data_IF_182923700848
#
_entry.id   IF_182923700848
#
_cell.length_a   1.000
_cell.length_b   1.000
_cell.length_c   1.000
_cell.angle_alpha   90.00
_cell.angle_beta   90.00
_cell.angle_gamma   90.00
#
_symmetry.space_group_name_H-M   'P 1'
#
loop_
_entity.id
_entity.type
_entity.pdbx_description
1 polymer ?
#
# COMPACT_ATOMS: atom_id res chain seq x y z
N UNK A 1 -13.67 -16.94 -7.45
CA UNK A 1 -12.84 -15.92 -6.67
C UNK A 1 -12.86 -15.07 -7.58
N UNK A 2 -12.45 -13.38 -6.61
CA UNK A 2 -11.89 -12.27 -7.47
C UNK A 2 -11.54 -12.38 -8.86
N UNK A 3 -10.14 -12.98 -8.65
CA UNK A 3 -9.59 -13.66 -9.69
C UNK A 3 -10.18 -14.24 -11.12
N UNK A 4 -11.32 -15.41 -10.82
CA UNK A 4 -12.21 -15.40 -11.61
C UNK A 4 -12.86 -14.81 -12.58
N UNK A 5 -13.43 -13.73 -12.17
CA UNK A 5 -13.96 -13.07 -12.19
C UNK A 5 -13.77 -12.06 -13.30
N UNK A 6 -12.69 -11.24 -13.04
CA UNK A 6 -11.44 -10.55 -13.49
C UNK A 6 -11.11 -11.47 -14.65
N UNK A 7 -10.89 -12.63 -15.13
CA UNK A 7 -10.38 -13.31 -16.03
C UNK A 7 -12.04 -13.45 -16.83
N UNK A 8 -12.94 -13.63 -16.17
CA UNK A 8 -14.24 -13.71 -17.40
C UNK A 8 -14.42 -12.37 -18.34
N UNK A 9 -14.15 -11.40 -17.10
CA UNK A 9 -14.66 -9.91 -17.85
C UNK A 9 -13.23 -9.92 -19.22
N UNK A 10 -11.78 -10.18 -18.89
CA UNK A 10 -10.65 -10.03 -19.72
C UNK A 10 -11.31 -10.89 -21.23
N UNK A 11 -11.83 -12.10 -20.88
CA UNK A 11 -12.38 -12.84 -21.98
C UNK A 11 -13.27 -11.69 -23.12
N UNK A 12 -13.85 -10.57 -22.72
CA UNK A 12 -14.34 -9.57 -23.48
C UNK A 12 -14.35 -8.70 -24.10
N UNK A 13 -12.57 -8.86 -23.26
CA UNK A 13 -12.60 -7.49 -23.98
C UNK A 13 -11.53 -7.52 -25.12
N UNK A 14 -11.25 -6.01 -26.33
CA UNK A 14 -11.32 -5.92 -27.72
C UNK A 14 -10.17 -5.28 -27.64
N UNK A 15 -10.34 -4.18 -26.40
CA UNK A 15 -8.87 -3.53 -26.83
C UNK A 15 -8.26 -3.60 -26.41
N UNK A 16 -6.45 -2.76 -27.40
CA UNK A 16 -5.29 -3.04 -26.28
C UNK A 16 -4.66 -2.87 -25.51
N UNK A 17 -5.75 -1.92 -24.19
CA UNK A 17 -5.18 -1.38 -23.19
C UNK A 17 -6.80 -2.04 -22.50
N UNK A 18 -6.64 -2.09 -21.14
CA UNK A 18 -7.86 -2.32 -20.06
C UNK A 18 -7.41 -1.62 -19.07
N UNK A 19 -8.45 -1.14 -18.27
CA UNK A 19 -8.62 -0.60 -16.84
C UNK A 19 -9.20 -1.48 -16.07
N UNK A 20 -8.61 -1.30 -15.17
CA UNK A 20 -9.25 -2.55 -13.73
C UNK A 20 -9.48 -1.30 -12.96
N UNK A 21 -10.88 -1.84 -12.28
CA UNK A 21 -11.10 -1.00 -11.06
C UNK A 21 -12.01 -1.92 -10.07
N UNK A 22 -12.02 -1.98 -8.94
CA UNK A 22 -12.96 -2.56 -8.11
C UNK A 22 -14.54 -1.99 -7.84
N UNK A 23 -15.19 -2.58 -7.80
CA UNK A 23 -16.32 -2.47 -8.28
C UNK A 23 -17.05 -1.12 -6.56
N UNK A 24 -16.58 -0.94 -5.86
CA UNK A 24 -16.61 0.06 -4.94
C UNK A 24 -15.46 1.15 -4.88
N UNK A 25 -15.18 1.48 -5.58
CA UNK A 25 -13.90 2.38 -6.12
C UNK A 25 -14.58 3.46 -6.85
N UNK A 26 -14.85 4.46 -6.87
CA UNK A 26 -15.36 5.93 -7.34
C UNK A 26 -14.01 6.14 -8.08
N UNK A 27 -14.57 6.47 -9.53
CA UNK A 27 -13.12 6.97 -10.89
C UNK A 27 -14.23 8.39 -11.15
N UNK A 28 -12.94 9.44 -10.51
CA UNK A 28 -13.33 10.56 -10.98
C UNK A 28 -13.51 11.08 -12.95
N UNK A 29 -14.62 11.65 -13.03
CA UNK A 29 -14.72 11.90 -14.64
C UNK A 29 -13.18 13.13 -15.13
N UNK A 30 -12.22 13.29 -14.79
CA UNK A 30 -11.04 13.51 -15.20
C UNK A 30 -10.30 13.08 -15.98
N UNK A 31 -9.17 13.46 -16.09
CA UNK A 31 -8.02 13.14 -17.29
C UNK A 31 -6.92 12.03 -16.72
N UNK A 32 -7.40 11.50 -15.50
CA UNK A 32 -6.93 10.65 -14.58
C UNK A 32 -6.38 9.27 -15.51
N UNK A 33 -7.33 9.04 -16.32
CA UNK A 33 -6.90 7.35 -17.17
C UNK A 33 -6.03 7.83 -17.99
N UNK A 34 -6.31 9.26 -18.90
CA UNK A 34 -4.89 9.84 -20.00
C UNK A 34 -3.77 9.97 -19.51
N UNK A 35 -3.51 10.55 -17.94
CA UNK A 35 -1.84 9.70 -17.55
C UNK A 35 -1.64 8.92 -17.48
N UNK A 36 -2.55 7.54 -17.27
CA UNK A 36 -2.10 6.46 -17.11
C UNK A 36 -1.36 5.76 -19.07
N UNK A 37 -2.57 5.82 -19.46
CA UNK A 37 -2.54 6.17 -21.39
C UNK A 37 -1.39 6.36 -21.63
N UNK A 38 -1.31 7.73 -21.55
CA UNK A 38 0.56 7.93 -21.62
C UNK A 38 1.28 7.71 -20.98
N UNK A 39 1.19 6.60 -20.18
CA UNK A 39 2.50 5.93 -19.40
C UNK A 39 2.87 4.51 -20.40
N UNK A 40 1.79 3.96 -20.78
CA UNK A 40 1.79 3.13 -21.53
C UNK A 40 2.39 3.20 -22.89
N UNK A 41 1.79 4.89 -23.33
CA UNK A 41 2.26 5.11 -24.66
C UNK A 41 3.85 5.31 -24.43
N UNK A 42 4.70 5.76 -23.50
CA UNK A 42 6.12 5.66 -23.30
C UNK A 42 6.66 4.78 -23.17
N UNK A 43 5.88 3.26 -23.66
CA UNK A 43 6.30 1.83 -23.22
C UNK A 43 6.24 1.21 -22.03
N UNK A 44 5.56 1.65 -21.04
CA UNK A 44 4.82 0.75 -19.30
C UNK A 44 3.63 -0.70 -19.91
N UNK A 45 4.26 -1.63 -19.80
CA UNK A 45 3.29 -2.48 -20.60
C UNK A 45 2.00 -2.67 -19.36
N UNK A 46 1.99 -1.87 -17.91
CA UNK A 46 0.95 -1.66 -16.55
C UNK A 46 1.86 -0.45 -16.12
N UNK A 47 0.10 -0.03 -15.79
CA UNK A 47 0.58 1.44 -15.06
C UNK A 47 -0.94 1.34 -13.67
N UNK A 48 -0.45 1.89 -12.58
CA UNK A 48 -0.93 1.47 -10.93
C UNK A 48 -1.41 3.39 -10.93
N UNK A 49 -2.27 3.25 -10.54
CA UNK A 49 -3.09 4.78 -10.26
C UNK A 49 -3.12 4.50 -8.56
N UNK A 50 -3.67 5.87 -8.22
CA UNK A 50 -3.31 6.06 -6.54
C UNK A 50 -4.78 6.21 -6.09
N UNK A 51 -5.08 5.11 -4.91
CA UNK A 51 -5.87 4.81 -4.36
C UNK A 51 -5.84 5.98 -3.44
N UNK A 52 -6.49 6.95 -3.12
CA UNK A 52 -7.00 7.99 -2.28
C UNK A 52 -8.00 8.18 -1.35
N UNK A 53 -8.25 8.63 -0.91
CA UNK A 53 -9.46 8.51 0.57
C UNK A 53 -10.47 10.31 -0.26
N UNK A 54 -11.30 9.06 -0.28
CA UNK A 54 -12.58 9.97 -0.19
C UNK A 54 -13.42 10.48 1.50
N UNK A 55 -13.54 11.68 1.36
CA UNK A 55 -13.53 12.14 2.98
C UNK A 55 -15.10 12.87 3.12
N UNK A 56 -15.86 13.21 1.95
CA UNK A 56 -17.34 13.24 1.61
C UNK A 56 -17.75 12.55 2.71
N UNK A 57 -18.70 12.57 3.54
CA UNK A 57 -19.05 11.91 4.59
C UNK A 57 -18.56 11.03 5.55
N UNK A 58 -17.51 10.69 5.41
CA UNK A 58 -16.68 10.14 5.99
C UNK A 58 -16.51 10.19 7.60
N UNK A 59 -16.63 9.15 7.87
CA UNK A 59 -16.16 9.42 9.29
C UNK A 59 -14.85 9.62 10.29
N UNK A 60 -14.68 9.81 11.69
CA UNK A 60 -13.32 10.12 11.79
C UNK A 60 -12.52 9.13 11.88
N UNK A 61 -12.66 7.74 11.21
CA UNK A 61 -11.16 6.72 11.00
C UNK A 61 -11.09 7.23 9.63
N UNK A 62 -11.66 7.13 8.63
CA UNK A 62 -11.09 7.88 7.35
C UNK A 62 -10.40 9.13 7.34
N UNK A 63 -10.63 9.95 8.17
CA UNK A 63 -9.99 11.35 8.17
C UNK A 63 -8.51 10.89 8.59
N UNK A 64 -8.44 10.36 9.95
CA UNK A 64 -7.09 10.10 10.74
C UNK A 64 -6.48 9.35 9.49
N UNK A 65 -7.14 8.18 8.84
CA UNK A 65 -6.15 7.31 7.92
C UNK A 65 -5.72 8.26 6.55
N UNK A 66 -6.60 9.16 6.14
CA UNK A 66 -5.88 10.12 5.39
C UNK A 66 -4.87 11.00 5.45
N UNK A 67 -4.92 11.29 6.73
CA UNK A 67 -3.55 11.86 6.80
C UNK A 67 -1.69 11.18 6.57
N UNK A 68 -2.15 10.36 6.92
CA UNK A 68 -0.98 9.30 5.72
C UNK A 68 -0.93 8.33 4.69
N UNK A 69 -2.33 8.22 4.64
CA UNK A 69 -2.28 7.51 3.40
C UNK A 69 -1.83 7.66 1.98
N UNK A 70 -1.62 9.01 1.61
CA UNK A 70 -1.88 9.67 0.48
C UNK A 70 -0.20 9.83 0.41
N UNK A 71 0.52 10.53 0.99
CA UNK A 71 1.64 10.76 1.15
C UNK A 71 2.52 10.04 1.39
N UNK A 72 2.34 8.76 2.12
CA UNK A 72 2.89 7.41 2.04
C UNK A 72 2.96 6.44 0.67
N UNK A 73 1.79 6.55 0.08
CA UNK A 73 1.67 6.00 -1.32
C UNK A 73 2.85 6.44 -2.25
N UNK A 74 1.96 7.98 -2.16
CA UNK A 74 2.82 8.74 -3.65
C UNK A 74 4.29 8.82 -3.24
N UNK A 75 4.95 8.89 -2.17
CA UNK A 75 6.00 9.19 -1.98
C UNK A 75 7.09 7.47 -2.10
N UNK A 76 6.18 6.51 -1.57
CA UNK A 76 7.10 5.60 -0.85
C UNK A 76 7.09 4.92 -2.66
N UNK A 77 5.78 4.79 -3.57
CA UNK A 77 5.92 4.29 -4.56
C UNK A 77 6.36 4.96 -5.65
N UNK A 78 6.45 5.90 -6.25
CA UNK A 78 7.91 7.10 -6.73
C UNK A 78 9.23 6.41 -6.57
N UNK A 79 9.11 6.12 -5.08
CA UNK A 79 10.85 6.05 -4.84
C UNK A 79 11.01 4.34 -4.72
N UNK A 80 10.24 3.66 -4.90
CA UNK A 80 10.40 2.14 -4.87
C UNK A 80 10.31 2.20 -6.40
N UNK A 81 9.89 2.78 -7.86
CA UNK A 81 9.89 2.77 -8.96
C UNK A 81 11.21 3.23 -9.00
N UNK A 82 11.79 4.49 -8.80
CA UNK A 82 12.68 5.04 -9.39
C UNK A 82 13.98 4.28 -8.63
N UNK A 83 13.68 3.95 -7.85
CA UNK A 83 15.70 3.42 -7.07
C UNK A 83 15.14 1.56 -7.34
N UNK A 84 14.08 1.13 -7.15
CA UNK A 84 13.77 -0.34 -7.05
C UNK A 84 13.45 -0.71 -8.53
N UNK A 85 13.22 0.13 -9.22
CA UNK A 85 12.79 -0.30 -10.77
C UNK A 85 11.07 -0.17 -11.16
N UNK A 86 10.62 -0.89 -10.08
CA UNK A 86 9.16 -0.72 -10.34
C UNK A 86 8.18 -0.44 -9.04
N UNK A 87 6.77 0.09 -9.35
CA UNK A 87 6.34 0.58 -7.81
C UNK A 87 5.81 -1.14 -7.42
N UNK A 88 5.66 -0.75 -5.87
CA UNK A 88 5.21 -2.37 -5.08
C UNK A 88 4.03 -3.09 -5.88
N UNK A 89 2.83 -2.84 -5.49
CA UNK A 89 1.55 -3.23 -6.17
C UNK A 89 1.20 -1.81 -6.98
N UNK A 90 0.61 -2.57 -8.09
CA UNK A 90 -0.46 -1.99 -8.93
C UNK A 90 -1.89 -2.71 -8.11
N UNK A 91 -2.54 -1.16 -7.15
CA UNK A 91 -3.38 -1.14 -6.26
C UNK A 91 -4.83 -2.36 -7.68
N UNK A 92 -5.72 -3.17 -7.24
CA UNK A 92 -6.62 -3.66 -7.79
C UNK A 92 -7.66 -2.75 -7.95
N UNK A 93 -7.91 -1.71 -7.22
CA UNK A 93 -8.49 -0.75 -7.61
C UNK A 93 -8.57 0.79 -8.85
N UNK A 94 -7.38 0.85 -9.12
CA UNK A 94 -6.44 1.56 -9.82
C UNK A 94 -5.49 0.82 -10.71
N UNK A 95 -5.74 0.25 -12.09
CA UNK A 95 -4.91 -0.35 -12.45
C UNK A 95 -4.73 -0.20 -13.94
N UNK A 96 -4.24 -0.12 -14.99
CA UNK A 96 -4.30 0.07 -16.79
C UNK A 96 -2.85 -1.02 -17.08
N UNK A 97 -3.44 -2.34 -18.07
CA UNK A 97 -2.73 -2.91 -18.46
C UNK A 97 -2.78 -3.21 -19.99
N UNK A 98 -1.09 -3.38 -20.63
CA UNK A 98 -1.75 -3.98 -21.91
C UNK A 98 -2.59 -5.30 -21.86
N UNK A 99 -3.70 -5.61 -22.59
CA UNK A 99 -4.19 -6.40 -22.84
C UNK A 99 -3.61 -7.92 -22.86
N UNK A 100 -3.03 -7.87 -23.55
CA UNK A 100 -2.30 -8.96 -23.94
C UNK A 100 -0.75 -9.65 -23.05
N UNK A 101 -0.98 -8.86 -22.15
CA UNK A 101 0.03 -9.12 -20.50
C UNK A 101 -0.60 -9.44 -19.60
N UNK A 102 -2.53 -9.26 -19.54
CA UNK A 102 -2.76 -9.90 -18.74
C UNK A 102 -3.52 -11.32 -19.24
N UNK A 103 -4.06 -11.74 -20.21
CA UNK A 103 -4.12 -12.37 -21.22
C UNK A 103 -3.10 -13.72 -21.31
N UNK A 104 -1.69 -13.21 -20.99
CA UNK A 104 -0.81 -14.37 -20.87
C UNK A 104 -0.29 -14.77 -19.68
N UNK A 105 -0.73 -13.81 -18.69
CA UNK A 105 -0.40 -14.11 -17.18
C UNK A 105 -1.88 -14.40 -15.92
N UNK A 106 -2.80 -13.62 -16.03
CA UNK A 106 -3.86 -13.73 -15.34
C UNK A 106 -4.04 -13.29 -14.03
N UNK A 107 -5.05 -13.14 -13.47
CA UNK A 107 -5.10 -12.90 -12.15
C UNK A 107 -5.20 -14.91 -11.50
N UNK A 108 -4.75 -14.89 -10.36
CA UNK A 108 -4.60 -16.27 -9.72
C UNK A 108 -5.38 -16.46 -8.62
N UNK A 109 -6.12 -17.32 -8.25
CA UNK A 109 -6.77 -17.40 -7.11
C UNK A 109 -5.59 -17.97 -5.87
N UNK A 110 -4.45 -18.11 -6.11
CA UNK A 110 -3.70 -18.71 -5.31
C UNK A 110 -3.19 -17.77 -3.98
N UNK A 111 -3.55 -16.50 -3.58
CA UNK A 111 -3.85 -15.31 -2.67
C UNK A 111 -4.46 -14.61 -2.66
N UNK A 112 -5.50 -13.99 -1.77
CA UNK A 112 -6.34 -12.88 -1.54
C UNK A 112 -6.02 -11.79 -2.11
N UNK A 113 -4.68 -11.42 -2.45
CA UNK A 113 -3.88 -10.39 -2.84
C UNK A 113 -3.38 -10.29 -4.23
N UNK A 114 -4.23 -10.89 -5.32
CA UNK A 114 -4.29 -11.06 -6.53
C UNK A 114 -3.36 -9.81 -7.44
N UNK A 115 -3.60 -8.58 -6.85
CA UNK A 115 -2.69 -7.89 -7.58
C UNK A 115 -1.58 -7.59 -7.43
N UNK A 116 -1.16 -8.03 -5.63
CA UNK A 116 0.24 -7.76 -6.02
C UNK A 116 0.98 -9.03 -6.02
N UNK A 117 0.17 -10.06 -6.33
CA UNK A 117 0.89 -11.24 -6.73
C UNK A 117 1.18 -11.27 -8.33
N UNK A 118 0.21 -10.46 -9.34
CA UNK A 118 0.24 -10.25 -10.62
C UNK A 118 1.45 -9.34 -10.78
N UNK A 119 1.47 -8.18 -9.80
CA UNK A 119 2.20 -7.30 -9.82
C UNK A 119 3.93 -7.57 -9.94
N UNK A 120 4.26 -8.80 -8.90
CA UNK A 120 5.46 -9.39 -8.75
C UNK A 120 5.88 -10.22 -9.72
N UNK A 121 4.85 -11.00 -9.94
CA UNK A 121 5.10 -11.70 -11.46
C UNK A 121 5.74 -10.87 -12.83
N UNK A 122 4.64 -9.99 -12.75
CA UNK A 122 5.24 -8.93 -13.87
C UNK A 122 6.43 -8.19 -13.75
N UNK A 123 7.30 -7.87 -12.60
CA UNK A 123 8.36 -7.65 -11.88
C UNK A 123 9.13 -8.49 -12.62
N UNK A 124 9.08 -9.84 -11.94
CA UNK A 124 10.19 -11.10 -12.46
C UNK A 124 10.45 -11.04 -14.04
N UNK A 125 9.37 -11.12 -14.67
CA UNK A 125 9.43 -11.21 -16.30
C UNK A 125 10.09 -10.25 -16.84
N UNK A 126 10.06 -8.88 -16.27
CA UNK A 126 10.93 -7.86 -16.55
C UNK A 126 10.29 -6.90 -17.28
N UNK A 127 8.80 -7.39 -16.92
CA UNK A 127 7.65 -5.97 -18.07
C UNK A 127 7.95 -5.16 -16.81
N UNK A 128 7.88 -3.76 -17.86
CA UNK A 128 8.10 -2.41 -16.99
C UNK A 128 6.83 -1.94 -17.20
N UNK A 129 7.18 -1.53 -15.05
CA UNK A 129 5.77 -1.07 -14.50
C UNK A 129 5.82 0.24 -13.93
N UNK A 130 4.86 1.07 -14.21
CA UNK A 130 5.04 2.91 -13.62
C UNK A 130 3.66 3.06 -12.53
N UNK A 131 3.79 4.00 -12.36
CA UNK A 131 2.90 4.85 -11.74
C UNK A 131 3.00 6.38 -12.07
N UNK A 132 1.47 6.53 -12.32
CA UNK A 132 0.55 7.84 -12.89
C UNK A 132 0.30 8.65 -11.51
N UNK A 133 0.79 8.85 -11.24
CA UNK A 133 0.61 10.41 -9.74
C UNK A 133 -0.46 10.80 -10.10
N UNK A 134 -0.43 11.22 -10.97
CA UNK A 134 -2.08 12.19 -11.69
C UNK A 134 -2.94 11.28 -11.57
N UNK A 135 -3.73 10.08 -11.84
CA UNK A 135 -4.28 9.16 -11.44
C UNK A 135 -5.44 8.85 -9.90
N UNK A 136 -5.76 9.57 -9.83
CA UNK A 136 -6.30 9.33 -8.14
C UNK A 136 -8.23 8.66 -8.16
N UNK A 137 -7.92 7.67 -7.19
CA UNK A 137 -9.33 6.88 -7.23
C UNK A 137 -9.60 7.26 -5.98
N UNK A 138 -10.83 6.61 -6.10
CA UNK A 138 -11.45 6.66 -4.47
C UNK A 138 -11.98 5.61 -4.17
N UNK A 139 -11.47 4.40 -3.55
CA UNK A 139 -12.18 3.22 -2.86
C UNK A 139 -12.90 3.57 -1.81
N UNK A 140 -13.61 2.62 -1.36
CA UNK A 140 -15.06 2.37 -0.49
C UNK A 140 -14.05 2.78 0.89
N UNK A 141 -14.02 3.43 1.87
CA UNK A 141 -12.80 3.52 3.62
C UNK A 141 -13.81 3.12 4.35
N UNK A 142 -13.08 2.45 5.04
CA UNK A 142 -13.50 1.09 6.37
C UNK A 142 -14.07 2.71 7.15
N UNK A 143 -15.03 2.62 8.10
CA UNK A 143 -15.79 3.61 8.90
C UNK A 143 -15.46 3.22 10.46
N UNK A 144 -14.87 1.88 10.71
CA UNK A 144 -15.13 0.93 12.02
C UNK A 144 -13.45 0.58 12.08
N UNK A 145 -12.66 0.31 13.17
CA UNK A 145 -11.50 -0.10 13.65
C UNK A 145 -11.85 -1.80 13.50
N UNK A 146 -12.92 -2.18 13.72
CA UNK A 146 -13.02 -3.94 13.19
C UNK A 146 -13.06 -4.25 11.78
N UNK A 147 -13.40 -3.02 10.65
CA UNK A 147 -13.63 -3.13 9.13
C UNK A 147 -12.12 -3.45 9.05
N UNK A 148 -11.83 -2.00 9.71
CA UNK A 148 -9.93 -1.69 9.12
C UNK A 148 -9.24 -2.73 9.63
N UNK A 149 -9.25 -3.75 10.76
CA UNK A 149 -8.40 -4.50 11.19
C UNK A 149 -8.71 -5.96 10.09
N UNK A 150 -9.76 -6.08 10.10
CA UNK A 150 -10.01 -7.26 8.91
C UNK A 150 -9.44 -6.97 7.67
N UNK A 151 -9.30 -5.89 7.34
CA UNK A 151 -8.53 -5.41 5.79
C UNK A 151 -7.56 -5.27 6.20
N UNK A 152 -6.76 -4.62 6.88
CA UNK A 152 -5.44 -4.80 6.91
C UNK A 152 -4.83 -6.30 7.72
N UNK A 153 -5.54 -7.16 8.45
CA UNK A 153 -5.19 -9.18 8.39
C UNK A 153 -5.27 -9.34 7.09
N UNK A 154 -6.22 -9.32 6.20
CA UNK A 154 -5.99 -9.51 4.56
C UNK A 154 -4.78 -9.29 3.93
N UNK A 155 -4.54 -8.07 3.80
CA UNK A 155 -3.56 -7.83 2.96
C UNK A 155 -2.14 -8.01 3.43
N UNK A 156 -2.22 -7.87 5.12
CA UNK A 156 -0.64 -8.28 5.54
C UNK A 156 -0.42 -10.19 5.74
N UNK A 157 -1.44 -10.67 5.95
CA UNK A 157 -1.40 -12.36 5.62
C UNK A 157 -0.87 -12.55 3.83
N UNK A 158 -1.66 -11.32 3.30
CA UNK A 158 -1.37 -12.30 1.91
C UNK A 158 -0.41 -11.24 1.34
N UNK A 159 0.46 -10.91 1.93
CA UNK A 159 1.87 -9.88 1.61
C UNK A 159 2.63 -11.03 2.11
N UNK A 160 2.42 -11.55 3.09
CA UNK A 160 4.02 -12.58 3.29
C UNK A 160 3.65 -13.98 2.56
N UNK A 161 2.37 -13.87 2.19
CA UNK A 161 1.83 -16.15 1.01
C UNK A 161 2.41 -14.80 -0.18
N UNK A 162 2.58 -14.05 -0.30
CA UNK A 162 3.44 -13.22 -2.05
C UNK A 162 5.09 -13.27 -1.45
N UNK A 163 5.05 -13.05 -0.43
CA UNK A 163 6.91 -13.12 -0.12
C UNK A 163 7.10 -14.66 -0.46
N UNK A 164 6.38 -15.67 -0.06
CA UNK A 164 6.81 -17.12 -0.35
C UNK A 164 6.67 -17.17 -1.82
N UNK A 165 5.44 -17.01 -2.34
CA UNK A 165 5.27 -17.64 -3.71
C UNK A 165 6.31 -16.75 -4.42
N UNK A 166 7.32 -15.98 -4.09
CA UNK A 166 7.99 -14.70 -5.17
C UNK A 166 9.76 -14.64 -4.70
N UNK A 167 9.89 -15.69 -3.45
CA UNK A 167 11.07 -15.76 -3.28
C UNK A 167 12.28 -14.96 -3.78
N UNK A 168 12.24 -15.60 -4.71
CA UNK A 168 13.62 -15.23 -5.77
C UNK A 168 13.38 -13.97 -6.04
N UNK A 169 12.87 -12.80 -5.63
CA UNK A 169 12.73 -11.38 -5.83
C UNK A 169 13.19 -11.05 -5.00
N UNK A 170 13.67 -11.49 -3.77
CA UNK A 170 13.85 -10.99 -2.51
C UNK A 170 15.81 -10.10 -2.08
N UNK A 171 16.03 -11.23 -3.22
CA UNK A 171 17.73 -10.51 -2.90
C UNK A 171 17.84 -9.75 -4.34
N UNK A 172 16.82 -9.32 -5.02
CA UNK A 172 16.86 -8.35 -6.34
C UNK A 172 16.64 -7.13 -6.21
N UNK A 173 16.92 -6.41 -7.00
CA UNK A 173 16.91 -4.81 -6.85
C UNK A 173 15.73 -4.37 -5.86
N UNK A 174 14.29 -4.67 -6.74
CA UNK A 174 13.15 -4.47 -6.52
C UNK A 174 12.81 -4.87 -5.13
N UNK A 175 13.64 -6.09 -4.78
CA UNK A 175 13.03 -6.97 -3.75
C UNK A 175 13.51 -5.98 -2.32
N UNK A 176 14.91 -5.93 -2.23
CA UNK A 176 15.83 -5.22 -1.42
C UNK A 176 14.94 -3.56 -1.15
N UNK A 177 14.98 -3.34 -2.37
CA UNK A 177 14.13 -1.57 -2.20
C UNK A 177 12.50 -1.74 -1.97
N UNK A 178 11.91 -3.21 -1.98
CA UNK A 178 10.34 -2.94 -2.02
C UNK A 178 9.84 -3.67 -1.21
N UNK A 179 10.52 -4.74 -1.24
CA UNK A 179 9.77 -6.27 -0.09
C UNK A 179 10.47 -5.56 0.63
N UNK A 180 11.57 -5.27 0.74
CA UNK A 180 12.45 -5.72 2.59
C UNK A 180 12.27 -4.96 3.27
N UNK A 181 12.08 -3.29 2.58
CA UNK A 181 12.00 -2.30 3.40
C UNK A 181 10.86 -2.01 5.03
N UNK A 182 9.64 -2.89 4.11
CA UNK A 182 8.11 -3.34 4.51
C UNK A 182 8.44 -4.41 5.56
N UNK A 183 9.36 -4.95 5.85
CA UNK A 183 9.39 -6.06 6.99
C UNK A 183 10.88 -5.24 7.96
N UNK A 184 11.75 -4.94 7.34
CA UNK A 184 12.40 -4.03 8.33
C UNK A 184 12.49 -2.83 8.95
N UNK A 185 11.24 -2.13 8.61
CA UNK A 185 10.51 -1.19 9.03
C UNK A 185 9.58 -1.58 10.21
N UNK A 186 8.94 -3.06 10.25
CA UNK A 186 7.84 -3.56 11.36
C UNK A 186 9.08 -4.06 12.38
N UNK A 187 10.24 -5.03 12.04
CA UNK A 187 11.08 -5.19 12.84
C UNK A 187 11.69 -3.97 14.26
N UNK A 188 12.40 -2.95 13.27
CA UNK A 188 13.12 -1.95 13.50
C UNK A 188 11.95 -1.25 14.42
N UNK A 189 11.16 -0.83 14.15
CA UNK A 189 9.67 -0.17 14.58
C UNK A 189 9.58 -1.12 16.05
N UNK A 190 9.32 -2.12 16.11
CA UNK A 190 9.11 -3.22 17.25
C UNK A 190 10.57 -3.34 18.06
N UNK A 191 11.84 -3.16 17.46
CA UNK A 191 13.29 -2.71 18.67
C UNK A 191 13.23 -1.62 19.02
N UNK A 192 12.91 -0.65 18.18
CA UNK A 192 13.48 0.46 18.73
C UNK A 192 12.21 1.12 19.85
N UNK A 193 11.29 0.98 19.61
CA UNK A 193 9.89 0.72 20.85
C UNK A 193 10.06 -0.07 21.38
N UNK A 194 10.32 -0.98 21.47
CA UNK A 194 11.20 -2.19 22.87
C UNK A 194 12.33 -1.51 23.90
N UNK A 195 13.35 -1.17 22.48
CA UNK A 195 14.55 -0.54 23.48
C UNK A 195 13.74 0.91 23.92
N UNK A 196 13.45 1.96 23.71
CA UNK A 196 12.98 2.98 24.30
C UNK A 196 11.73 2.77 25.80
N UNK A 197 11.19 2.02 25.13
CA UNK A 197 10.39 1.66 26.41
C UNK A 197 11.35 1.25 27.87
N UNK A 198 12.42 -0.03 27.66
CA UNK A 198 12.93 -0.56 28.22
C UNK A 198 13.84 0.82 29.04
N UNK A 199 14.41 1.42 28.35
CA UNK A 199 15.51 3.45 28.41
C UNK A 199 14.30 4.52 29.30
N UNK A 200 13.30 4.15 29.05
CA UNK A 200 12.21 4.77 29.96
C UNK A 200 11.99 4.48 31.58
N UNK A 201 11.81 3.58 31.25
CA UNK A 201 11.80 2.37 32.87
C UNK A 201 12.88 2.14 33.61
N UNK A 202 14.28 2.36 32.60
CA UNK A 202 15.69 2.23 33.71
C UNK A 202 15.95 3.52 33.91
N UNK A 203 15.42 4.37 33.34
CA UNK A 203 16.19 5.65 33.11
C UNK A 203 16.95 6.58 34.47
N UNK A 204 18.13 6.99 34.83
CA UNK A 204 18.56 7.88 35.57
C UNK A 204 19.87 8.58 34.41
N UNK A 205 19.47 9.05 33.52
CA UNK A 205 20.61 9.93 32.60
C UNK A 205 20.39 10.15 31.46
N UNK A 206 21.31 10.58 30.65
CA UNK A 206 21.13 10.98 29.31
C UNK A 206 19.82 10.29 27.89
N UNK A 207 19.88 8.86 28.58
CA UNK A 207 18.61 8.17 27.85
C UNK A 207 17.58 8.64 27.99
N UNK A 208 16.79 9.78 28.51
CA UNK A 208 15.58 9.93 29.21
C UNK A 208 15.88 11.46 27.66
N UNK A 209 16.38 11.41 27.59
CA UNK A 209 16.33 12.84 26.35
C UNK A 209 16.09 11.81 24.80
N UNK A 210 16.82 10.51 24.85
CA UNK A 210 16.55 10.12 23.36
C UNK A 210 15.37 9.30 23.82
N UNK A 211 14.61 9.13 24.67
CA UNK A 211 12.95 8.61 24.71
C UNK A 211 12.46 9.98 24.80
N UNK A 212 12.30 11.00 24.82
CA UNK A 212 11.80 12.06 24.62
C UNK A 212 11.51 12.62 23.21
N UNK A 213 13.54 12.51 22.22
CA UNK A 213 13.06 13.42 21.66
C UNK A 213 13.07 12.30 20.28
N UNK A 214 13.15 10.99 20.33
CA UNK A 214 12.78 10.18 19.24
C UNK A 214 10.82 10.19 18.90
N UNK A 215 10.47 10.41 19.73
CA UNK A 215 8.40 10.37 19.82
C UNK A 215 8.78 11.87 19.26
N UNK A 216 8.74 12.94 19.41
CA UNK A 216 8.72 14.11 19.25
C UNK A 216 9.18 14.46 17.84
N UNK A 217 10.39 13.63 17.30
CA UNK A 217 10.74 13.22 16.05
C UNK A 217 9.92 12.67 14.46
N UNK A 218 9.14 12.15 15.59
CA UNK A 218 8.06 10.71 15.23
C UNK A 218 6.47 11.99 14.78
N UNK A 219 6.52 12.87 15.64
CA UNK A 219 5.13 13.34 15.88
C UNK A 219 5.32 14.32 14.42
N UNK A 220 6.84 15.17 14.78
CA UNK A 220 7.19 15.81 13.69
C UNK A 220 7.19 15.29 12.26
N UNK A 221 7.47 14.17 12.03
CA UNK A 221 7.37 13.25 10.80
C UNK A 221 5.79 13.52 10.28
N UNK A 222 5.11 12.73 11.09
CA UNK A 222 3.72 12.03 11.04
C UNK A 222 2.69 14.02 10.40
N UNK A 223 3.06 15.13 10.93
CA UNK A 223 2.89 16.22 11.21
C UNK A 223 3.38 16.70 9.57
N UNK A 224 4.48 16.54 8.98
CA UNK A 224 4.49 16.94 8.14
C UNK A 224 4.42 15.81 7.09
N UNK A 225 3.93 15.45 7.26
CA UNK A 225 3.20 13.98 6.12
C UNK A 225 1.24 14.47 6.15
N UNK A 226 1.17 14.83 7.66
CA UNK A 226 -0.37 15.28 7.31
C UNK A 226 -0.45 16.81 6.63
N UNK A 227 0.29 17.48 7.07
CA UNK A 227 0.46 18.88 6.42
C UNK A 227 0.23 18.91 4.64
N UNK A 228 0.95 17.69 3.52
CA UNK A 228 1.00 17.31 2.76
C UNK A 228 -0.39 16.61 2.33
N UNK A 229 -1.19 16.31 2.96
CA UNK A 229 -2.24 15.44 2.99
C UNK A 229 -3.09 16.54 3.24
N UNK A 230 -3.38 17.81 4.00
CA UNK A 230 -4.07 18.34 3.89
C UNK A 230 -4.09 19.71 2.83
N UNK A 231 -3.04 19.68 2.05
CA UNK A 231 -2.74 20.31 0.96
C UNK A 231 -3.92 19.84 0.07
N UNK A 232 -3.28 18.61 0.01
CA UNK A 232 -3.70 17.53 -1.37
C UNK A 232 -5.17 17.39 -1.43
N UNK A 233 -5.53 17.17 -0.33
CA UNK A 233 -7.18 17.07 0.11
C UNK A 233 -7.98 18.35 -0.20
N UNK A 234 -7.15 19.77 0.06
CA UNK A 234 -7.71 21.05 0.43
C UNK A 234 -8.31 21.20 1.88
N UNK A 235 -7.96 20.13 2.27
CA UNK A 235 -8.94 20.30 4.03
C UNK A 235 -7.95 20.63 5.59
N UNK A 236 -8.26 21.27 5.67
CA UNK A 236 -6.79 21.89 6.82
C UNK A 236 -7.37 20.91 8.11
N UNK A 237 -8.62 20.02 8.35
CA UNK A 237 -8.58 19.55 9.34
C UNK A 237 -7.82 18.00 9.65
N UNK A 238 -6.64 17.82 8.49
CA UNK A 238 -6.17 16.85 8.36
C UNK A 238 -5.00 17.68 9.26
N UNK A 239 -4.70 18.10 9.13
CA UNK A 239 -3.78 18.68 10.31
C UNK A 239 -3.43 18.46 11.67
N UNK A 240 -4.28 18.67 12.82
CA UNK A 240 -4.50 18.49 14.00
C UNK A 240 -4.98 16.74 13.89
N UNK A 241 -5.95 16.47 12.90
CA UNK A 241 -5.96 14.89 13.23
C UNK A 241 -4.20 14.41 12.87
N UNK A 242 -3.44 14.53 12.24
CA UNK A 242 -2.20 14.06 11.90
C UNK A 242 -1.49 12.97 13.27
N UNK A 243 -2.04 13.86 14.70
CA UNK A 243 -1.30 13.35 16.14
C UNK A 243 -2.17 12.41 16.16
N UNK A 244 -3.13 11.81 15.98
CA UNK A 244 -4.07 10.74 15.95
C UNK A 244 -3.39 9.60 15.43
N UNK A 245 -2.94 10.12 14.24
CA UNK A 245 -2.56 9.30 13.12
C UNK A 245 -1.10 8.44 13.55
N UNK A 246 -0.39 8.98 14.19
CA UNK A 246 0.50 8.12 15.19
C UNK A 246 -0.13 7.41 15.90
N UNK A 247 -1.18 6.83 16.81
CA UNK A 247 -1.96 5.69 17.19
C UNK A 247 -2.51 5.00 16.14
N UNK A 248 -2.99 5.44 14.97
CA UNK A 248 -3.28 4.64 13.84
C UNK A 248 -1.81 3.49 13.12
N UNK A 249 -1.03 4.72 12.91
CA UNK A 249 0.44 3.60 12.52
C UNK A 249 0.83 2.67 13.70
N UNK A 250 0.70 2.81 14.94
CA UNK A 250 1.07 1.72 16.26
C UNK A 250 0.66 0.98 15.98
N UNK A 251 -1.17 0.85 15.70
CA UNK A 251 -1.84 0.16 15.75
C UNK A 251 -1.77 -0.76 14.08
N UNK A 252 -1.65 -0.23 13.40
CA UNK A 252 -0.83 -1.02 11.83
C UNK A 252 0.03 -1.80 12.11
N UNK A 253 1.19 -1.51 12.93
CA UNK A 253 2.62 -2.29 13.30
C UNK A 253 2.08 -3.12 14.03
N UNK A 254 1.36 -3.39 15.12
CA UNK A 254 0.90 -4.27 15.90
C UNK A 254 0.24 -5.42 14.79
N UNK A 255 -0.53 -5.14 13.80
CA UNK A 255 -0.98 -5.95 13.40
C UNK A 255 -0.16 -6.71 12.54
N UNK A 256 0.55 -5.98 11.42
CA UNK A 256 2.00 -6.45 11.14
C UNK A 256 2.68 -7.44 11.55
N UNK A 257 3.33 -7.16 13.16
CA UNK A 257 3.73 -8.20 13.75
C UNK A 257 3.09 -9.28 13.76
N UNK A 258 1.70 -9.60 14.40
CA UNK A 258 1.27 -10.40 14.80
C UNK A 258 0.80 -11.39 13.37
N UNK A 259 -0.19 -10.78 12.50
CA UNK A 259 0.02 -11.63 11.38
C UNK A 259 0.55 -11.35 10.48
N UNK A 260 1.76 -11.13 10.26
CA UNK A 260 2.94 -11.00 9.41
C UNK A 260 3.32 -12.18 9.36
N UNK A 261 3.81 -12.21 10.73
CA UNK A 261 4.74 -13.20 11.31
C UNK A 261 3.99 -14.81 10.82
N UNK A 262 2.68 -14.69 11.63
CA UNK A 262 1.84 -15.83 11.31
C UNK A 262 1.45 -16.23 9.80
N UNK A 263 1.61 -15.35 8.79
CA UNK A 263 1.67 -15.24 7.27
C UNK A 263 2.80 -16.40 7.02
N UNK A 264 4.11 -15.79 7.74
CA UNK A 264 4.97 -16.42 6.66
C UNK A 264 5.33 -17.90 7.54
N UNK A 265 4.90 -18.05 8.86
CA UNK A 265 5.48 -19.03 9.00
C UNK A 265 3.90 -20.24 8.71
N UNK A 266 3.13 -20.20 8.59
CA UNK A 266 2.03 -20.62 8.23
C UNK A 266 1.70 -21.07 7.09
N UNK A 267 2.11 -19.54 5.88
CA UNK A 267 1.74 -19.53 4.71
C UNK A 267 0.46 -20.11 4.68
N UNK A 268 -0.60 -19.66 5.24
CA UNK A 268 -2.09 -19.82 4.87
C UNK A 268 -3.04 -18.61 4.83
N UNK A 269 -3.90 -18.44 4.27
CA UNK A 269 -4.72 -17.17 4.62
C UNK A 269 -5.64 -17.08 5.13
N UNK A 270 -6.41 -16.55 5.98
CA UNK A 270 -7.76 -16.56 6.45
C UNK A 270 -8.70 -17.10 5.34
N UNK A 271 -9.70 -17.52 6.03
CA UNK A 271 -10.95 -18.09 4.96
C UNK A 271 -12.10 -16.64 4.91
N UNK A 272 -12.40 -16.82 4.02
CA UNK A 272 -13.37 -15.27 3.11
C UNK A 272 -14.53 -15.60 4.33
N UNK A 273 -14.27 -14.44 5.24
CA UNK A 273 -15.91 -14.74 6.13
C UNK A 273 -17.01 -14.22 5.24
#
# INVERSE_FOLDING_TARGET
GKGGALMNGLSHVTTEQVFLTDADTYVPNDDGLGYMLAEIERGADAVGGIPSSNLEGAGLLPYIRATVKLPMIVLKRTFQQLVGGAPFIISGACGMFKTEVLRKYGFSDRTKVEDLDLTWQLVREGYKIRQANRCVVYPQECNTIREEWKRWRRWIVGYAVCMRLHKDLLLTRFGLVSIFPMFALVVFGVLTYAISWTQVTMAHGPHYIAGVVFPLLWVGVVTIIGGISAFHHRNILLMPLACLAVLYVILSYAIWTVHGLKGLITGREPKRD
#
